data_IF_995627516674
#
_entry.id   IF_995627516674
#
_cell.length_a   1.000
_cell.length_b   1.000
_cell.length_c   1.000
_cell.angle_alpha   90.00
_cell.angle_beta   90.00
_cell.angle_gamma   90.00
#
_symmetry.space_group_name_H-M   'P 1'
#
loop_
_entity.id
_entity.type
_entity.pdbx_description
1 polymer ?
#
# COMPACT_ATOMS: atom_id res chain seq x y z
N UNK A 1 3.22 30.15 -12.56
CA UNK A 1 3.11 29.01 -12.97
C UNK A 1 3.84 28.46 -13.12
N UNK A 2 4.90 27.25 -12.48
CA UNK A 2 6.12 26.36 -13.09
C UNK A 2 5.37 25.90 -14.38
N UNK A 3 5.67 25.24 -15.35
CA UNK A 3 5.76 24.39 -16.41
C UNK A 3 6.07 23.42 -16.68
N UNK A 4 5.56 22.17 -16.19
CA UNK A 4 6.05 20.79 -16.07
C UNK A 4 5.54 20.22 -17.13
N UNK A 5 4.89 20.39 -18.32
CA UNK A 5 4.63 19.55 -19.57
C UNK A 5 5.73 19.03 -19.81
N UNK A 6 5.84 17.70 -19.89
CA UNK A 6 6.56 17.04 -20.82
C UNK A 6 7.38 15.92 -19.57
N UNK A 7 7.49 16.38 -18.27
CA UNK A 7 7.56 16.28 -17.32
C UNK A 7 6.30 14.62 -16.49
N UNK A 8 7.59 14.07 -15.64
CA UNK A 8 6.34 12.99 -14.90
C UNK A 8 6.70 12.82 -13.60
N UNK A 9 6.07 12.64 -12.53
CA UNK A 9 6.30 12.32 -10.84
C UNK A 9 5.09 10.70 -10.98
N UNK A 10 6.37 9.76 -9.84
CA UNK A 10 5.99 8.89 -10.21
C UNK A 10 5.74 8.74 -8.39
N UNK A 11 5.11 8.55 -7.64
CA UNK A 11 4.84 8.34 -6.23
C UNK A 11 5.08 6.81 -5.83
N UNK A 12 5.37 6.37 -4.82
CA UNK A 12 4.40 5.35 -3.85
C UNK A 12 3.52 5.98 -3.43
N UNK A 13 2.90 4.83 -2.93
CA UNK A 13 1.27 5.43 -2.09
C UNK A 13 1.81 5.21 -0.86
N UNK A 14 2.20 3.76 0.25
CA UNK A 14 1.90 3.83 1.47
C UNK A 14 2.92 4.40 2.41
N UNK A 15 2.59 5.67 2.98
CA UNK A 15 3.33 6.29 3.73
C UNK A 15 4.17 7.41 3.02
N UNK A 16 4.20 7.53 1.71
CA UNK A 16 4.07 8.59 1.07
C UNK A 16 2.54 9.51 0.49
N UNK A 17 1.72 9.04 -0.23
CA UNK A 17 0.80 9.71 -0.04
C UNK A 17 -0.58 9.58 0.23
N UNK A 18 0.13 8.14 1.07
CA UNK A 18 -1.18 7.84 2.48
C UNK A 18 -0.64 7.35 3.61
N UNK A 19 -1.15 7.92 4.68
CA UNK A 19 -0.87 7.87 6.23
C UNK A 19 -1.54 6.56 6.49
N UNK A 20 -0.72 5.53 6.09
CA UNK A 20 -1.10 3.99 5.79
C UNK A 20 -0.41 2.79 7.15
N UNK A 21 0.86 3.61 7.68
CA UNK A 21 1.96 2.82 8.20
C UNK A 21 1.40 2.50 9.30
N UNK A 22 0.24 2.17 10.22
CA UNK A 22 0.01 1.36 11.16
C UNK A 22 -1.24 0.61 11.23
N UNK A 23 -1.54 0.68 9.75
CA UNK A 23 -2.46 -0.11 9.49
C UNK A 23 -2.53 -1.71 9.74
N UNK A 24 -1.44 -1.90 8.46
CA UNK A 24 -0.91 -3.98 9.31
C UNK A 24 -0.80 -4.15 10.95
N UNK A 25 -0.02 -3.12 11.80
CA UNK A 25 0.02 -3.20 13.16
C UNK A 25 -1.59 -3.45 13.86
N UNK A 26 -2.62 -2.58 13.69
CA UNK A 26 -3.59 -2.55 13.76
C UNK A 26 -4.70 -3.79 13.61
N UNK A 27 -4.39 -4.32 12.37
CA UNK A 27 -4.75 -5.95 11.78
C UNK A 27 -4.28 -7.05 12.60
N UNK A 28 -2.96 -7.08 13.23
CA UNK A 28 -2.87 -7.67 13.86
C UNK A 28 -3.41 -7.47 15.47
N UNK A 29 -3.05 -6.10 16.09
CA UNK A 29 -4.04 -6.17 17.12
C UNK A 29 -5.72 -6.83 17.50
N UNK A 30 -6.11 -6.67 16.17
CA UNK A 30 -7.85 -6.90 16.49
C UNK A 30 -8.00 -7.99 16.27
N UNK A 31 -6.86 -8.59 15.11
CA UNK A 31 -7.34 -10.50 14.96
C UNK A 31 -6.94 -10.44 15.99
N UNK A 32 -6.10 -10.66 16.71
CA UNK A 32 -5.56 -11.27 18.35
C UNK A 32 -6.56 -10.88 19.19
N UNK A 33 -6.98 -9.92 19.07
CA UNK A 33 -7.70 -9.89 20.36
C UNK A 33 -8.56 -10.28 19.86
N UNK A 34 -9.92 -10.46 18.79
CA UNK A 34 -10.66 -11.46 18.48
C UNK A 34 -10.95 -12.82 19.03
N UNK A 35 -9.68 -13.33 19.75
CA UNK A 35 -9.15 -14.89 20.03
C UNK A 35 -8.89 -14.45 21.60
N UNK A 36 -8.72 -13.14 22.13
CA UNK A 36 -8.74 -13.03 23.37
C UNK A 36 -7.53 -12.84 23.68
N UNK A 37 -6.04 -12.78 22.54
CA UNK A 37 -4.76 -12.35 22.79
C UNK A 37 -4.85 -10.88 22.60
N UNK A 38 -3.56 -10.51 23.68
CA UNK A 38 -2.86 -9.62 23.73
C UNK A 38 -1.49 -9.62 22.83
N UNK A 39 -1.62 -8.56 22.18
CA UNK A 39 -0.06 -8.76 21.02
C UNK A 39 1.09 -8.89 22.33
N UNK A 40 2.11 -9.37 22.20
CA UNK A 40 3.53 -9.56 22.63
C UNK A 40 4.08 -8.35 22.52
N UNK A 41 5.10 -7.99 23.16
CA UNK A 41 5.92 -6.57 22.70
C UNK A 41 7.16 -7.04 21.66
N UNK A 42 7.55 -8.16 21.69
CA UNK A 42 8.33 -8.70 20.37
C UNK A 42 7.91 -8.76 19.68
N UNK A 43 6.46 -9.25 19.23
CA UNK A 43 5.65 -9.60 17.99
C UNK A 43 6.38 -8.92 16.42
N UNK A 44 5.26 -7.82 16.85
CA UNK A 44 5.82 -6.82 15.59
C UNK A 44 7.30 -6.98 14.93
N UNK A 45 8.07 -7.17 16.19
CA UNK A 45 9.75 -7.46 15.43
C UNK A 45 10.09 -8.71 14.71
N UNK A 46 9.50 -9.83 15.48
CA UNK A 46 9.59 -10.75 14.96
C UNK A 46 9.07 -11.11 13.37
N UNK A 47 8.17 -10.36 13.15
CA UNK A 47 7.21 -10.68 12.46
C UNK A 47 7.67 -10.06 11.10
N UNK A 48 8.42 -8.42 11.33
CA UNK A 48 8.58 -7.30 10.68
C UNK A 48 9.49 -8.09 8.62
N UNK A 49 10.14 -8.84 9.33
CA UNK A 49 10.93 -9.30 7.81
C UNK A 49 10.73 -10.45 7.52
N UNK A 50 9.05 -11.16 7.61
CA UNK A 50 8.63 -12.24 7.51
C UNK A 50 7.72 -11.85 6.14
N UNK A 51 7.55 -13.00 5.02
CA UNK A 51 6.24 -12.54 3.65
C UNK A 51 5.28 -13.31 4.70
N UNK A 52 3.76 -12.63 3.81
CA UNK A 52 2.84 -12.49 4.80
C UNK A 52 1.78 -13.77 5.38
N UNK A 53 2.39 -14.98 4.12
CA UNK A 53 2.08 -15.96 4.31
C UNK A 53 2.89 -17.04 6.32
N UNK A 54 4.41 -16.30 5.99
CA UNK A 54 5.05 -16.67 6.94
C UNK A 54 4.91 -16.53 8.50
N UNK A 55 4.22 -15.07 8.39
CA UNK A 55 3.50 -14.68 9.29
C UNK A 55 2.42 -15.22 10.02
N UNK A 56 1.50 -15.90 8.89
CA UNK A 56 0.16 -16.36 9.43
C UNK A 56 0.80 -17.86 9.82
N UNK A 57 1.12 -18.38 9.47
CA UNK A 57 2.04 -19.79 10.13
C UNK A 57 2.72 -19.58 11.09
N UNK A 58 3.57 -18.66 11.59
CA UNK A 58 4.00 -18.52 13.01
C UNK A 58 3.30 -18.11 13.32
N UNK A 59 2.27 -17.28 13.22
CA UNK A 59 1.05 -16.41 14.57
C UNK A 59 0.45 -17.83 14.88
N UNK A 60 -0.08 -18.82 14.01
CA UNK A 60 -0.80 -20.04 14.17
C UNK A 60 0.03 -20.94 15.21
N UNK A 61 1.31 -21.16 14.72
CA UNK A 61 2.08 -22.01 15.80
C UNK A 61 2.15 -20.85 16.87
N UNK A 62 2.70 -20.02 17.29
CA UNK A 62 3.06 -19.40 18.29
C UNK A 62 1.62 -19.05 19.52
N UNK A 63 0.51 -18.87 19.06
CA UNK A 63 -0.32 -18.52 19.73
C UNK A 63 -1.23 -20.05 20.14
N UNK A 64 -1.16 -21.67 19.52
CA UNK A 64 -2.05 -22.18 19.48
C UNK A 64 -2.99 -21.94 18.46
N UNK A 65 -3.57 -21.15 17.23
CA UNK A 65 -4.61 -21.77 16.21
C UNK A 65 -5.01 -22.03 15.95
N UNK A 66 -6.69 -22.24 15.83
CA UNK A 66 -7.35 -23.53 14.95
C UNK A 66 -7.20 -23.26 13.93
N UNK A 67 -7.18 -22.08 13.30
CA UNK A 67 -7.03 -21.29 12.07
C UNK A 67 -6.02 -22.14 11.08
N UNK A 68 -6.85 -22.33 9.84
CA UNK A 68 -5.51 -22.20 8.34
C UNK A 68 -4.49 -21.22 7.97
N UNK A 69 -3.71 -20.89 7.86
CA UNK A 69 -2.97 -19.54 6.84
C UNK A 69 -3.46 -19.09 6.51
N UNK A 70 -4.70 -19.44 5.47
CA UNK A 70 -5.02 -19.56 4.31
C UNK A 70 -6.52 -18.44 4.71
N UNK A 71 -7.14 -18.85 5.79
CA UNK A 71 -8.08 -18.29 6.86
C UNK A 71 -8.15 -17.15 7.50
N UNK A 72 -6.69 -17.17 8.09
CA UNK A 72 -6.33 -15.97 8.96
C UNK A 72 -5.53 -14.86 7.65
N UNK A 73 -5.17 -15.18 7.06
CA UNK A 73 -4.56 -14.10 5.80
C UNK A 73 -5.99 -13.64 4.96
N UNK A 74 -7.16 -14.42 4.61
CA UNK A 74 -8.00 -13.90 4.27
C UNK A 74 -8.73 -12.74 5.28
N UNK A 75 -9.03 -13.19 7.08
CA UNK A 75 -9.05 -12.10 7.48
C UNK A 75 -8.30 -10.46 7.69
N UNK A 76 -7.31 -11.17 7.97
CA UNK A 76 -6.07 -9.89 7.89
C UNK A 76 -6.87 -9.08 6.42
N UNK A 77 -6.64 -9.71 5.19
CA UNK A 77 -7.16 -8.80 3.81
C UNK A 77 -8.33 -8.17 4.28
N UNK A 78 -9.26 -8.79 4.40
CA UNK A 78 -10.73 -8.26 4.79
C UNK A 78 -10.33 -6.73 5.74
N UNK A 79 -9.74 -7.24 6.63
CA UNK A 79 -9.74 -5.91 7.82
C UNK A 79 -8.93 -5.18 7.71
N UNK A 80 -7.97 -5.44 6.32
CA UNK A 80 -6.95 -4.12 5.85
C UNK A 80 -7.94 -3.57 4.71
N UNK A 81 -8.32 -4.41 4.19
CA UNK A 81 -9.64 -3.24 2.87
C UNK A 81 -10.75 -2.73 3.98
N UNK A 82 -11.24 -2.98 4.66
CA UNK A 82 -12.06 -1.75 5.60
C UNK A 82 -11.26 -0.82 5.59
N UNK A 83 -9.96 -0.61 6.54
CA UNK A 83 -9.46 -0.05 7.22
C UNK A 83 -8.65 1.30 5.87
N UNK A 84 -8.28 0.70 4.72
CA UNK A 84 -8.21 1.03 3.67
C UNK A 84 -8.90 2.17 2.72
N UNK A 85 -10.22 1.43 3.06
CA UNK A 85 -11.57 2.01 3.06
C UNK A 85 -11.83 3.16 3.49
N UNK A 86 -11.54 3.37 4.59
CA UNK A 86 -12.73 3.95 5.23
C UNK A 86 -11.83 4.82 6.50
N UNK A 87 -10.63 4.34 6.99
CA UNK A 87 -9.67 5.01 8.26
C UNK A 87 -8.50 5.75 7.66
N UNK A 88 -7.98 4.99 6.32
CA UNK A 88 -6.63 5.49 6.22
C UNK A 88 -6.95 7.02 5.68
N UNK A 89 -5.83 8.10 5.84
CA UNK A 89 -6.12 9.53 5.33
C UNK A 89 -4.84 9.81 4.12
N UNK A 90 -5.29 10.76 3.91
CA UNK A 90 -4.23 11.44 2.46
C UNK A 90 -3.07 12.07 3.95
N UNK A 91 -1.79 11.94 3.56
CA UNK A 91 -0.17 12.90 4.28
C UNK A 91 -0.97 14.41 4.14
N UNK A 92 -0.42 14.95 5.00
CA UNK A 92 -0.88 16.67 4.83
C UNK A 92 -0.23 17.09 3.29
N UNK A 93 -0.98 17.82 3.02
CA UNK A 93 -0.59 18.41 1.64
C UNK A 93 -0.37 17.54 0.28
N UNK A 94 -0.64 16.23 0.54
CA UNK A 94 -0.27 15.21 -0.83
C UNK A 94 -1.73 15.63 -1.31
N UNK A 95 -2.82 15.92 -1.73
CA UNK A 95 -3.91 15.79 -2.39
C UNK A 95 -3.58 17.73 -3.11
N UNK A 96 -2.93 18.67 -2.21
CA UNK A 96 -2.98 19.95 -2.43
C UNK A 96 -1.86 19.70 -3.92
N UNK A 97 -0.70 19.21 -3.24
CA UNK A 97 0.30 19.15 -4.77
C UNK A 97 0.52 18.20 -5.61
N UNK A 98 -0.81 17.32 -5.52
CA UNK A 98 -1.34 16.32 -6.75
C UNK A 98 -2.14 17.29 -7.50
N UNK A 99 -2.50 17.78 -7.49
CA UNK A 99 -3.22 19.34 -7.60
C UNK A 99 -2.68 19.98 -8.49
N UNK A 100 -1.69 20.56 -7.77
CA UNK A 100 -0.97 21.86 -8.24
C UNK A 100 0.21 21.05 -9.60
N UNK A 101 0.84 19.85 -9.43
CA UNK A 101 1.07 19.40 -10.54
C UNK A 101 1.02 18.90 -11.50
N UNK A 102 -0.74 18.16 -11.57
CA UNK A 102 -1.78 18.00 -12.98
C UNK A 102 -2.17 19.22 -13.68
N UNK A 103 -2.53 20.42 -12.65
CA UNK A 103 -2.29 22.01 -12.96
C UNK A 103 -1.44 22.29 -13.84
N UNK A 104 0.14 22.13 -13.36
CA UNK A 104 1.53 22.43 -14.66
C UNK A 104 1.63 21.52 -15.06
N UNK A 105 1.03 20.61 -15.61
CA UNK A 105 0.63 19.61 -16.89
C UNK A 105 1.55 18.56 -16.76
N UNK A 106 1.94 18.15 -15.29
CA UNK A 106 3.07 17.22 -15.20
C UNK A 106 1.73 15.99 -15.05
N UNK A 107 2.75 14.81 -16.02
CA UNK A 107 1.96 12.97 -15.86
C UNK A 107 2.25 12.81 -14.61
N UNK A 108 1.18 11.96 -14.01
CA UNK A 108 1.45 11.32 -12.66
C UNK A 108 1.18 9.82 -12.59
N UNK A 109 2.28 9.45 -12.33
CA UNK A 109 1.73 8.26 -11.92
C UNK A 109 2.14 7.63 -10.17
N UNK A 110 1.86 6.14 -9.86
CA UNK A 110 1.87 4.96 -8.83
C UNK A 110 2.21 4.27 -9.09
N UNK A 111 3.43 3.87 -8.26
CA UNK A 111 4.73 3.02 -8.31
C UNK A 111 4.02 2.25 -7.12
N UNK A 112 3.59 1.05 -6.85
CA UNK A 112 3.31 0.63 -5.45
C UNK A 112 3.43 -1.14 -5.14
N UNK A 113 3.60 -1.66 -4.02
CA UNK A 113 3.26 -2.61 -3.55
C UNK A 113 2.15 -3.38 -3.18
N UNK A 114 0.97 -2.59 -3.51
CA UNK A 114 -0.41 -2.49 -3.37
C UNK A 114 -0.84 -3.03 -3.58
N UNK A 115 -1.67 -4.01 -3.50
CA UNK A 115 -2.55 -4.58 -4.13
C UNK A 115 -3.56 -4.28 -4.79
N UNK A 116 -3.97 -3.89 -6.15
CA UNK A 116 -5.66 -3.56 -6.53
C UNK A 116 -6.57 -3.13 -5.67
N UNK A 117 -7.32 -4.30 -5.04
CA UNK A 117 -7.91 -4.79 -4.15
C UNK A 117 -8.14 -3.96 -2.89
N UNK A 118 -6.67 -3.60 -2.19
CA UNK A 118 -6.65 -2.44 -1.28
C UNK A 118 -6.21 -0.57 -1.38
N UNK A 119 -5.59 -0.88 -3.06
CA UNK A 119 -5.29 0.37 -3.13
C UNK A 119 -6.02 1.62 -3.60
N UNK A 120 -7.00 0.73 -4.78
CA UNK A 120 -8.08 1.31 -5.18
C UNK A 120 -9.27 2.02 -4.88
N UNK A 121 -9.50 0.90 -3.69
CA UNK A 121 -10.41 1.49 -3.14
C UNK A 121 -10.10 3.08 -1.74
N UNK A 122 -8.44 2.89 -1.48
CA UNK A 122 -7.98 3.54 -0.85
C UNK A 122 -7.63 5.07 -1.32
N UNK A 123 -7.83 4.83 -2.51
CA UNK A 123 -7.07 6.11 -3.39
C UNK A 123 -8.57 6.88 -3.92
N UNK A 124 -9.36 6.05 -4.02
CA UNK A 124 -11.02 6.92 -4.06
C UNK A 124 -11.32 6.89 -2.87
N UNK A 125 -11.36 6.97 -2.02
CA UNK A 125 -11.69 7.42 -0.32
C UNK A 125 -10.97 8.44 -0.04
N UNK A 126 -9.84 8.52 -0.19
CA UNK A 126 -8.78 10.03 -0.10
C UNK A 126 -9.35 11.50 -1.06
N UNK A 127 -9.52 10.85 -2.00
CA UNK A 127 -10.33 11.41 -3.45
C UNK A 127 -8.69 11.86 -4.20
N UNK A 128 -7.93 10.84 -4.39
CA UNK A 128 -6.70 11.14 -4.88
C UNK A 128 -6.67 10.41 -6.39
N UNK A 129 -7.52 9.05 -6.35
CA UNK A 129 -7.48 8.15 -7.94
C UNK A 129 -7.64 9.15 -8.77
N UNK A 130 -8.15 10.12 -9.38
CA UNK A 130 -8.42 10.49 -10.65
C UNK A 130 -7.31 11.54 -10.93
N UNK A 131 -6.33 11.61 -10.18
CA UNK A 131 -5.47 12.77 -10.15
C UNK A 131 -4.06 11.84 -11.13
N UNK A 132 -3.92 10.50 -11.31
CA UNK A 132 -3.26 9.72 -11.75
C UNK A 132 -3.78 9.14 -13.66
N UNK A 133 -2.49 9.31 -14.12
CA UNK A 133 -2.37 8.56 -15.61
C UNK A 133 -2.59 7.42 -15.55
N UNK A 134 -1.14 6.70 -14.63
CA UNK A 134 -1.25 5.17 -14.83
C UNK A 134 -0.55 4.74 -13.01
N UNK A 135 -1.37 3.69 -13.18
CA UNK A 135 -1.33 3.30 -11.39
C UNK A 135 -0.42 1.67 -11.78
N UNK A 136 0.53 1.53 -11.72
CA UNK A 136 1.54 -0.14 -11.48
C UNK A 136 1.83 -0.26 -9.99
N UNK A 137 1.82 -2.14 -9.94
CA UNK A 137 1.92 -2.64 -8.87
C UNK A 137 3.28 -3.43 -9.52
N UNK A 138 4.16 -3.75 -8.57
CA UNK A 138 5.30 -4.66 -8.65
C UNK A 138 4.85 -5.97 -9.26
N UNK A 139 3.49 -6.61 -9.15
CA UNK A 139 3.18 -7.62 -10.09
C UNK A 139 3.07 -7.45 -11.49
N UNK A 140 3.14 -5.97 -11.90
CA UNK A 140 2.46 -5.50 -13.41
C UNK A 140 3.97 -5.90 -13.72
N UNK A 141 5.05 -5.19 -13.08
CA UNK A 141 6.87 -5.28 -12.86
C UNK A 141 7.70 -6.99 -12.80
N UNK A 142 6.53 -8.14 -13.10
CA UNK A 142 6.99 -9.40 -13.10
C UNK A 142 7.05 -9.77 -11.35
N UNK A 143 6.84 -9.62 -10.26
CA UNK A 143 6.93 -8.89 -9.13
C UNK A 143 8.41 -8.99 -8.56
N UNK A 144 8.88 -8.14 -9.30
CA UNK A 144 10.05 -7.51 -8.99
C UNK A 144 10.00 -6.38 -8.17
N UNK A 145 10.75 -6.29 -7.31
CA UNK A 145 10.96 -5.49 -5.89
C UNK A 145 11.28 -4.29 -5.95
N UNK A 146 10.75 -3.10 -5.21
CA UNK A 146 11.20 -1.79 -5.14
C UNK A 146 12.63 -1.35 -5.00
N UNK A 147 13.68 -2.49 -4.87
CA UNK A 147 15.24 -2.54 -4.92
C UNK A 147 15.63 -2.63 -6.15
N UNK A 148 14.97 -2.37 -7.17
CA UNK A 148 15.25 -2.48 -8.60
C UNK A 148 14.53 -1.35 -8.87
N UNK A 149 14.95 -1.13 -10.41
CA UNK A 149 14.38 -0.01 -10.82
C UNK A 149 12.98 -0.21 -12.05
N UNK A 150 12.48 -1.43 -11.79
CA UNK A 150 12.15 -1.94 -12.75
C UNK A 150 10.55 -2.05 -13.18
N UNK A 151 9.34 -1.47 -11.46
CA UNK A 151 8.40 -0.75 -11.59
C UNK A 151 8.24 0.55 -11.94
N UNK A 152 9.36 1.50 -11.61
CA UNK A 152 9.72 3.00 -11.85
C UNK A 152 9.72 2.81 -13.17
N UNK A 153 10.69 1.75 -13.74
CA UNK A 153 10.54 2.10 -15.33
C UNK A 153 9.52 1.53 -16.44
N UNK A 154 8.33 1.21 -15.72
CA UNK A 154 7.41 0.54 -16.23
C UNK A 154 6.12 1.48 -16.59
N UNK A 155 6.36 2.58 -15.01
CA UNK A 155 5.51 3.20 -15.01
C UNK A 155 5.74 4.76 -16.00
N UNK A 156 7.05 4.70 -15.88
CA UNK A 156 7.50 5.96 -16.86
C UNK A 156 7.76 5.37 -18.55
N UNK A 157 7.46 3.95 -18.75
CA UNK A 157 6.88 4.19 -19.58
C UNK A 157 5.70 3.72 -20.37
N UNK A 158 5.23 3.32 -19.48
CA UNK A 158 3.43 3.66 -19.56
C UNK A 158 3.08 5.78 -19.75
N UNK A 159 4.02 5.82 -18.64
CA UNK A 159 3.28 7.35 -18.94
C UNK A 159 3.67 8.24 -20.44
N UNK A 160 4.67 6.98 -21.60
CA UNK A 160 5.43 8.06 -22.56
C UNK A 160 6.24 8.73 -22.27
N UNK A 161 7.20 8.94 -21.35
CA UNK A 161 8.02 9.69 -21.05
C UNK A 161 9.58 9.27 -20.69
N UNK A 162 10.75 9.71 -20.98
CA UNK A 162 11.95 9.09 -20.64
C UNK A 162 12.54 9.33 -19.59
N UNK A 163 13.11 7.96 -18.47
CA UNK A 163 13.49 8.48 -17.53
C UNK A 163 15.09 9.55 -17.29
#
# INVERSE_FOLDING_TARGET
>A
MDDNHGKAAIFDLDGTLLDSMGVWDQVDIDSLAKRGIEVPADYMGKVAAMQFRQIAEYTIARFGLPDTPEALMQEWDDMARVAYSTVVEAKPHAVEYLSYLKRSGAKLAVATSLPPALREPAMKHVGIFDYFDQIVSVDDANNVGKDRPDVFLLAAGRLGVVP
#
